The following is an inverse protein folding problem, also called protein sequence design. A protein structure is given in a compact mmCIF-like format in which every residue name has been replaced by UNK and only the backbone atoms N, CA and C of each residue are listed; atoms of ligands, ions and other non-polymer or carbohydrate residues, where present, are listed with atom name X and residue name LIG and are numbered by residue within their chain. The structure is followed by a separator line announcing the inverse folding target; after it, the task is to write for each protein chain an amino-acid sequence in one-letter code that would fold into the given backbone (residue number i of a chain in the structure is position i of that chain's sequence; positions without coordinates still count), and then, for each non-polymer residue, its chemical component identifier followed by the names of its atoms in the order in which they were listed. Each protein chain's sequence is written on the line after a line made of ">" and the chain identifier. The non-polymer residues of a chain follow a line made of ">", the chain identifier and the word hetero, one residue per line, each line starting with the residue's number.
data_IF_771896085260
#
_entry.id   IF_771896085260
#
_cell.length_a   1.000
_cell.length_b   1.000
_cell.length_c   1.000
_cell.angle_alpha   90.00
_cell.angle_beta   90.00
_cell.angle_gamma   90.00
#
_symmetry.space_group_name_H-M   'P 1'
#
loop_
_entity.id
_entity.type
_entity.pdbx_description
1 polymer ?
#
# COMPACT_ATOMS: atom_id res chain seq x y z
N UNK A 1 20.78 -53.00 0.94
CA UNK A 1 20.25 -52.11 0.24
C UNK A 1 19.77 -50.67 0.53
N UNK A 2 20.74 -49.21 0.56
CA UNK A 2 19.45 -48.55 0.51
C UNK A 2 18.74 -47.72 0.09
N UNK A 3 17.53 -47.92 -0.38
CA UNK A 3 16.17 -46.93 -1.17
C UNK A 3 16.76 -45.43 -0.44
N UNK A 4 17.08 -44.99 -1.35
CA UNK A 4 17.41 -43.14 -1.04
C UNK A 4 15.90 -42.75 -2.05
N UNK A 5 15.31 -42.28 -0.95
CA UNK A 5 14.08 -41.20 -1.44
C UNK A 5 13.73 -41.13 -2.61
N UNK A 6 12.50 -41.42 -2.47
CA UNK A 6 11.39 -40.60 -3.45
C UNK A 6 10.94 -39.38 -2.56
N UNK A 7 12.14 -38.42 -2.72
CA UNK A 7 10.96 -36.97 -2.88
C UNK A 7 10.17 -37.08 -3.24
N UNK A 8 8.80 -37.07 -3.24
CA UNK A 8 7.51 -36.97 -3.71
C UNK A 8 7.19 -35.60 -4.18
N UNK A 9 8.26 -34.96 -5.01
CA UNK A 9 7.61 -34.03 -5.53
C UNK A 9 6.03 -33.29 -5.98
N UNK A 10 5.54 -32.91 -4.86
CA UNK A 10 4.25 -32.22 -4.74
C UNK A 10 3.82 -31.52 -6.31
N UNK A 11 3.37 -32.05 -6.59
CA UNK A 11 2.56 -31.44 -8.16
C UNK A 11 1.80 -29.81 -7.64
N UNK A 12 2.02 -28.70 -8.42
CA UNK A 12 1.72 -28.05 -8.08
C UNK A 12 1.28 -27.24 -10.02
N UNK A 13 0.00 -26.61 -9.92
CA UNK A 13 -0.95 -26.01 -11.13
C UNK A 13 0.31 -24.11 -10.83
N UNK A 14 0.87 -24.06 -12.18
CA UNK A 14 1.21 -22.79 -12.80
C UNK A 14 0.26 -21.68 -12.43
N UNK A 15 0.36 -20.54 -11.73
CA UNK A 15 -0.56 -19.20 -11.56
C UNK A 15 -0.33 -18.68 -13.32
N UNK A 16 0.57 -18.82 -14.09
CA UNK A 16 0.35 -17.97 -14.96
C UNK A 16 -0.73 -18.62 -16.60
N UNK A 17 -0.43 -19.99 -16.19
CA UNK A 17 -1.11 -20.92 -17.49
C UNK A 17 -1.87 -22.28 -16.65
N UNK A 18 -2.28 -22.36 -15.97
CA UNK A 18 -3.23 -23.57 -14.74
C UNK A 18 -2.91 -24.77 -15.16
N UNK A 19 -1.80 -24.48 -15.60
CA UNK A 19 -1.25 -26.25 -15.88
C UNK A 19 -0.72 -26.76 -14.83
N UNK A 20 -0.85 -28.01 -14.75
CA UNK A 20 -0.21 -28.97 -13.60
C UNK A 20 1.32 -29.15 -13.94
N UNK A 21 2.23 -29.03 -13.29
CA UNK A 21 3.90 -29.62 -13.48
C UNK A 21 4.23 -29.91 -11.68
N UNK A 22 5.32 -31.10 -11.94
CA UNK A 22 5.61 -31.52 -11.13
C UNK A 22 7.16 -30.69 -10.73
N UNK A 23 6.74 -29.79 -9.32
CA UNK A 23 7.84 -29.09 -8.97
C UNK A 23 9.40 -29.89 -8.94
N UNK A 24 10.29 -28.88 -9.39
CA UNK A 24 11.54 -29.20 -9.11
C UNK A 24 12.34 -27.88 -8.14
N UNK A 25 12.52 -28.41 -6.43
CA UNK A 25 12.68 -27.75 -5.75
C UNK A 25 11.85 -26.54 -5.78
N UNK A 26 11.57 -25.03 -5.41
CA UNK A 26 11.35 -23.84 -5.07
C UNK A 26 10.39 -23.22 -6.85
N UNK A 27 10.77 -23.95 -7.23
CA UNK A 27 10.13 -23.16 -8.89
C UNK A 27 8.27 -23.12 -8.63
N UNK A 28 7.94 -22.06 -9.44
CA UNK A 28 6.74 -21.91 -8.65
C UNK A 28 5.72 -21.56 -10.56
N UNK A 29 6.35 -21.67 -11.53
CA UNK A 29 6.27 -21.65 -12.78
C UNK A 29 6.47 -22.93 -13.74
N UNK A 30 5.57 -23.32 -13.95
CA UNK A 30 6.44 -24.27 -15.77
C UNK A 30 7.27 -24.23 -16.34
N UNK A 31 7.30 -23.21 -16.92
CA UNK A 31 8.51 -22.96 -17.73
C UNK A 31 9.13 -21.67 -16.93
N UNK A 32 10.03 -20.93 -18.50
CA UNK A 32 10.27 -19.55 -17.87
C UNK A 32 9.86 -18.91 -18.89
N UNK A 33 9.37 -19.19 -20.05
CA UNK A 33 7.88 -18.36 -20.57
C UNK A 33 6.88 -17.66 -19.80
N UNK A 34 6.54 -18.91 -18.63
CA UNK A 34 5.24 -18.32 -17.99
C UNK A 34 5.80 -17.46 -16.51
N UNK A 35 6.91 -17.65 -16.28
CA UNK A 35 7.89 -16.48 -15.44
C UNK A 35 7.82 -15.09 -15.87
N UNK A 36 8.27 -15.59 -17.42
CA UNK A 36 9.13 -14.08 -17.48
C UNK A 36 7.45 -13.29 -17.88
N UNK A 37 5.99 -14.25 -18.24
CA UNK A 37 4.80 -13.09 -18.44
C UNK A 37 4.28 -12.64 -17.30
N UNK A 38 4.38 -14.16 -16.64
CA UNK A 38 3.90 -13.04 -14.96
C UNK A 38 4.87 -11.14 -14.79
N UNK A 39 6.20 -12.09 -14.52
CA UNK A 39 6.90 -10.52 -14.58
C UNK A 39 6.35 -9.48 -15.42
N UNK A 40 6.25 -9.70 -16.44
CA UNK A 40 5.76 -8.47 -17.69
C UNK A 40 4.02 -7.90 -17.06
N UNK A 41 3.75 -9.00 -16.68
CA UNK A 41 2.09 -8.57 -15.99
C UNK A 41 2.24 -7.81 -14.92
N UNK A 42 2.78 -8.08 -13.96
CA UNK A 42 3.21 -7.32 -12.77
C UNK A 42 3.92 -5.67 -12.93
N UNK A 43 4.88 -5.93 -14.12
CA UNK A 43 5.19 -4.52 -14.16
C UNK A 43 4.79 -3.69 -14.37
N UNK A 44 3.64 -4.30 -15.42
CA UNK A 44 2.48 -3.32 -16.62
C UNK A 44 1.20 -3.08 -15.58
N UNK A 45 0.75 -3.23 -14.67
CA UNK A 45 -0.13 -3.17 -13.83
C UNK A 45 0.67 -2.00 -13.27
N UNK A 46 -0.39 -0.90 -13.35
CA UNK A 46 0.42 0.21 -12.40
C UNK A 46 -0.08 -0.04 -10.83
N UNK A 47 1.00 0.77 -10.09
CA UNK A 47 1.16 0.51 -8.37
C UNK A 47 -0.63 0.73 -8.02
N UNK A 48 -1.57 0.14 -7.20
CA UNK A 48 -2.76 0.77 -6.49
C UNK A 48 -2.33 1.93 -6.18
N UNK A 49 -3.44 3.10 -6.24
CA UNK A 49 -3.16 4.58 -5.81
C UNK A 49 -2.65 4.55 -4.24
N UNK A 50 -1.90 5.14 -3.61
CA UNK A 50 -1.58 5.07 -2.44
C UNK A 50 -2.26 5.35 -1.72
N UNK A 51 -3.01 5.30 -0.75
CA UNK A 51 -3.91 5.26 0.43
C UNK A 51 -3.47 7.12 1.08
N UNK A 52 -4.25 7.50 0.72
CA UNK A 52 -3.80 9.17 0.86
C UNK A 52 -4.24 8.86 2.44
N UNK A 53 -2.38 9.51 2.98
CA UNK A 53 -1.87 9.08 4.10
C UNK A 53 -2.94 10.04 5.23
N UNK A 54 -3.73 9.64 5.87
CA UNK A 54 -4.55 10.40 6.83
C UNK A 54 -3.55 11.12 8.14
N UNK A 55 -3.26 12.57 7.11
CA UNK A 55 -2.31 13.45 7.39
C UNK A 55 -3.28 13.74 9.03
N UNK A 56 -1.93 14.17 10.04
CA UNK A 56 -2.65 14.68 11.14
C UNK A 56 -2.77 16.37 10.59
N UNK A 57 -3.82 16.67 11.44
CA UNK A 57 -4.60 17.99 10.69
C UNK A 57 -3.64 19.15 12.18
N UNK A 58 -3.69 20.00 11.85
CA UNK A 58 -3.11 20.98 13.15
C UNK A 58 -3.45 22.50 12.87
N UNK A 59 -3.62 23.01 13.94
CA UNK A 59 -4.29 24.06 13.81
C UNK A 59 -3.28 24.83 14.42
N UNK A 60 -3.01 26.35 14.03
CA UNK A 60 -2.45 27.20 15.16
C UNK A 60 -3.30 28.40 16.14
N UNK A 61 -2.94 28.68 17.14
CA UNK A 61 -3.54 29.24 18.25
C UNK A 61 -3.84 30.48 18.10
N UNK A 62 -3.38 31.01 17.20
CA UNK A 62 -2.87 32.69 17.00
C UNK A 62 -3.60 33.12 16.05
N UNK A 63 -3.75 32.13 14.83
CA UNK A 63 -4.49 32.72 13.50
C UNK A 63 -5.66 31.43 12.97
N UNK A 64 -5.35 30.05 13.88
CA UNK A 64 -7.04 29.31 13.43
C UNK A 64 -7.04 28.47 12.71
N UNK A 65 -5.81 28.79 11.53
CA UNK A 65 -5.76 28.58 10.73
C UNK A 65 -5.50 27.23 10.54
N UNK A 66 -5.58 26.56 9.88
CA UNK A 66 -5.02 24.74 10.10
C UNK A 66 -4.39 24.26 8.53
N UNK A 67 -3.59 22.97 9.23
CA UNK A 67 -2.53 22.48 8.52
C UNK A 67 -2.69 21.18 8.18
N UNK A 68 -2.00 20.79 7.37
CA UNK A 68 -1.91 19.25 6.76
C UNK A 68 -0.59 18.23 7.12
N UNK A 69 -0.15 17.86 8.20
CA UNK A 69 1.08 17.51 8.29
C UNK A 69 2.16 18.90 9.08
N UNK A 70 1.73 19.79 8.60
CA UNK A 70 2.80 20.84 9.56
C UNK A 70 2.52 21.18 10.92
N UNK A 71 3.43 20.86 11.71
CA UNK A 71 3.61 21.20 13.09
C UNK A 71 3.50 22.63 13.48
N UNK A 72 3.90 23.50 12.63
CA UNK A 72 4.51 25.14 12.91
C UNK A 72 3.56 26.24 11.74
N UNK A 73 3.08 26.63 12.11
CA UNK A 73 2.43 28.26 11.54
C UNK A 73 3.53 29.20 10.77
N UNK A 74 3.17 29.14 9.18
CA UNK A 74 4.22 29.90 8.42
C UNK A 74 4.23 30.73 8.27
N UNK A 75 3.10 31.76 8.82
CA UNK A 75 2.52 32.85 9.36
C UNK A 75 3.42 33.29 10.57
N UNK A 76 2.31 32.36 11.37
CA UNK A 76 2.95 33.00 13.06
C UNK A 76 4.43 32.80 13.37
N UNK A 77 4.67 31.51 12.72
CA UNK A 77 6.11 30.70 13.17
C UNK A 77 5.91 30.50 14.85
N UNK A 78 4.65 29.83 14.99
CA UNK A 78 4.51 28.95 16.21
C UNK A 78 4.47 27.80 16.34
N UNK A 79 4.09 26.82 17.04
CA UNK A 79 3.85 25.38 17.30
C UNK A 79 2.52 25.50 17.40
N UNK A 80 1.63 25.12 16.36
CA UNK A 80 0.23 24.49 16.32
C UNK A 80 -0.19 23.27 16.78
N UNK A 81 -1.70 23.23 17.25
CA UNK A 81 -2.32 22.30 18.25
C UNK A 81 -2.66 21.26 17.68
N UNK A 82 -2.73 20.30 17.98
CA UNK A 82 -3.01 18.98 17.42
C UNK A 82 -4.48 18.13 17.17
N UNK A 83 -5.26 18.38 16.01
CA UNK A 83 -6.62 18.24 15.96
C UNK A 83 -7.00 16.76 16.10
N UNK A 84 -6.18 16.08 14.81
CA UNK A 84 -6.64 14.91 15.21
C UNK A 84 -6.22 14.40 13.73
N UNK A 85 -6.63 13.18 12.91
CA UNK A 85 -6.29 12.79 12.15
C UNK A 85 -7.38 13.06 10.99
N UNK A 86 -6.74 13.64 9.99
CA UNK A 86 -7.83 14.17 8.71
C UNK A 86 -7.30 14.59 7.80
N UNK A 87 -8.03 15.19 6.39
CA UNK A 87 -7.89 15.57 5.41
C UNK A 87 -8.41 16.55 4.64
N UNK A 88 -8.56 17.05 3.33
CA UNK A 88 -9.48 17.81 2.71
C UNK A 88 -10.24 17.60 2.77
N UNK A 89 -11.63 18.27 3.23
CA UNK A 89 -13.17 18.17 2.32
C UNK A 89 -13.13 18.09 0.82
N UNK A 90 -13.78 16.72 0.52
CA UNK A 90 -14.19 16.63 -0.78
C UNK A 90 -15.32 17.58 -1.63
N UNK A 91 -15.54 18.70 -0.60
CA UNK A 91 -16.82 19.74 -1.29
C UNK A 91 -16.07 21.40 -1.39
N UNK A 92 -15.20 21.67 -0.33
CA UNK A 92 -14.58 22.84 0.53
C UNK A 92 -13.09 23.09 -0.04
N UNK A 93 -12.87 21.58 0.05
CA UNK A 93 -11.38 21.83 0.23
C UNK A 93 -10.62 22.31 1.41
N UNK A 94 -11.81 22.29 2.15
CA UNK A 94 -11.36 22.60 4.08
C UNK A 94 -10.97 21.71 4.49
N UNK A 95 -9.70 21.94 5.80
CA UNK A 95 -8.99 20.85 6.15
C UNK A 95 -9.95 20.44 7.65
N UNK A 96 -10.52 19.74 7.19
CA UNK A 96 -11.19 18.52 8.32
C UNK A 96 -10.63 17.20 9.27
N UNK A 97 -10.65 17.69 10.27
CA UNK A 97 -10.61 15.86 11.16
C UNK A 97 -12.14 14.83 11.40
N UNK A 98 -11.57 13.99 11.05
CA UNK A 98 -12.37 12.66 11.69
C UNK A 98 -13.56 12.85 12.65
N UNK A 99 -13.44 13.85 13.53
CA UNK A 99 -14.12 14.09 14.38
C UNK A 99 -15.16 15.05 14.29
N UNK A 100 -14.57 15.75 12.92
CA UNK A 100 -16.06 17.41 12.54
C UNK A 100 -16.43 16.78 11.57
N UNK A 101 -16.59 15.31 11.45
CA UNK A 101 -17.03 14.67 10.19
C UNK A 101 -18.70 13.71 10.98
N UNK A 102 -18.27 13.44 12.39
CA UNK A 102 -19.25 12.68 13.58
C UNK A 102 -20.04 13.87 14.07
N UNK A 103 -19.87 15.44 14.51
CA UNK A 103 -20.67 15.87 15.06
C UNK A 103 -21.66 16.55 13.83
#
# INVERSE_FOLDING_TARGET
>A
MRDDDVTTTPDRTCPTCGTMFRRAGRRRFCSHACRQADYRARRQTPPPPAPQRTATVYECPACEQRYLGDQRCPDCNIFCRRLGTGGPCPHCDELITADDLKA
#
